data_IF_497284563749
#
_entry.id   IF_497284563749
#
_cell.length_a   1.000
_cell.length_b   1.000
_cell.length_c   1.000
_cell.angle_alpha   90.00
_cell.angle_beta   90.00
_cell.angle_gamma   90.00
#
_symmetry.space_group_name_H-M   'P 1'
#
loop_
_entity.id
_entity.type
_entity.pdbx_description
1 polymer ?
#
# COMPACT_ATOMS: atom_id res chain seq x y z
N UNK A 1 -0.31 -16.89 16.08
CA UNK A 1 -0.46 -16.34 15.22
C UNK A 1 0.69 -16.81 13.56
N UNK A 2 2.28 -17.03 14.02
CA UNK A 2 3.03 -17.60 13.12
C UNK A 2 2.51 -19.26 12.69
N UNK A 3 1.93 -19.50 13.70
CA UNK A 3 1.90 -21.18 13.91
C UNK A 3 0.51 -21.67 12.42
N UNK A 4 -0.75 -20.53 12.67
CA UNK A 4 -1.82 -20.47 11.81
C UNK A 4 -1.60 -19.98 10.92
N UNK A 5 -0.66 -19.26 10.12
CA UNK A 5 -0.55 -19.08 8.70
C UNK A 5 0.79 -20.22 8.23
N UNK A 6 1.33 -20.94 9.15
CA UNK A 6 2.25 -21.68 8.38
C UNK A 6 0.92 -23.11 8.54
N UNK A 7 -0.17 -23.37 8.68
CA UNK A 7 -1.13 -24.65 8.42
C UNK A 7 -1.98 -24.12 7.41
N UNK A 8 -2.23 -22.75 7.18
CA UNK A 8 -2.33 -22.59 5.71
C UNK A 8 -1.95 -22.56 4.60
N UNK A 9 -0.53 -21.96 4.91
CA UNK A 9 0.43 -22.44 3.54
C UNK A 9 0.17 -23.61 3.25
N UNK A 10 0.35 -24.58 4.06
CA UNK A 10 -0.10 -25.74 3.73
C UNK A 10 -0.84 -26.32 3.08
N UNK A 11 -2.24 -26.06 3.13
CA UNK A 11 -3.39 -26.36 3.15
C UNK A 11 -3.75 -25.53 1.83
N UNK A 12 -3.11 -24.58 0.68
CA UNK A 12 -2.69 -24.09 -0.37
C UNK A 12 -1.96 -25.43 -1.21
N UNK A 13 -1.17 -26.54 -0.92
CA UNK A 13 -0.84 -27.73 -1.71
C UNK A 13 -1.66 -28.12 -1.79
N UNK A 14 -2.85 -28.04 -1.72
CA UNK A 14 -3.93 -29.35 -1.74
C UNK A 14 -4.77 -28.23 -2.71
N UNK A 15 -4.44 -27.09 -2.95
CA UNK A 15 -5.54 -26.68 -3.79
C UNK A 15 -5.35 -27.13 -5.38
N UNK A 16 -6.30 -26.89 -6.33
CA UNK A 16 -6.22 -27.17 -7.66
C UNK A 16 -5.19 -25.96 -8.31
N UNK A 17 -4.65 -26.67 -9.39
CA UNK A 17 -3.68 -25.64 -9.94
C UNK A 17 -4.23 -24.75 -10.51
N UNK A 18 -5.44 -24.49 -10.72
CA UNK A 18 -6.17 -23.03 -11.47
C UNK A 18 -7.53 -23.08 -10.22
N UNK A 19 -7.86 -21.94 -9.90
CA UNK A 19 -8.42 -21.66 -8.75
C UNK A 19 -9.44 -19.96 -9.85
N UNK A 20 -10.41 -19.93 -9.37
CA UNK A 20 -11.16 -18.54 -9.86
C UNK A 20 -11.33 -17.97 -8.92
N UNK A 21 -10.88 -16.59 -8.14
CA UNK A 21 -11.39 -15.92 -7.00
C UNK A 21 -11.49 -14.57 -7.49
N UNK A 22 -12.20 -14.17 -6.64
CA UNK A 22 -12.45 -12.84 -6.13
C UNK A 22 -11.63 -12.18 -5.72
N UNK A 23 -10.71 -10.99 -6.33
CA UNK A 23 -9.79 -10.55 -5.57
C UNK A 23 -9.44 -9.03 -5.20
N UNK A 24 -9.44 -8.45 -4.32
CA UNK A 24 -9.95 -7.51 -4.11
C UNK A 24 -8.12 -6.79 -3.84
N UNK A 25 -7.89 -5.43 -5.23
CA UNK A 25 -6.68 -5.20 -5.09
C UNK A 25 -6.51 -4.01 -4.31
N UNK A 26 -5.26 -4.37 -2.78
CA UNK A 26 -4.97 -3.71 -1.94
C UNK A 26 -3.95 -2.55 -1.76
N UNK A 27 -2.41 -3.45 -2.51
CA UNK A 27 -1.18 -3.17 -2.89
C UNK A 27 -0.76 -3.29 -3.99
N UNK A 28 -0.06 -2.55 -4.65
CA UNK A 28 0.44 -2.62 -5.92
C UNK A 28 2.38 -1.74 -5.69
N UNK A 29 2.98 -3.17 -5.75
CA UNK A 29 4.24 -2.96 -5.16
C UNK A 29 5.25 -2.73 -6.43
N UNK A 30 5.07 -3.35 -7.66
CA UNK A 30 5.52 -2.79 -9.02
C UNK A 30 4.67 -2.68 -10.06
N UNK A 31 4.88 -1.64 -10.87
CA UNK A 31 4.11 -1.18 -12.04
C UNK A 31 5.13 -0.97 -13.29
N UNK A 32 6.13 -1.97 -13.49
CA UNK A 32 6.74 -1.45 -15.01
C UNK A 32 6.62 -2.37 -16.28
N UNK A 33 7.43 -3.67 -16.19
CA UNK A 33 6.82 -3.85 -17.05
C UNK A 33 6.14 -5.34 -16.74
N UNK A 34 5.80 -5.93 -15.61
CA UNK A 34 4.55 -6.52 -15.16
C UNK A 34 4.49 -5.79 -13.59
N UNK A 35 3.08 -6.15 -12.99
CA UNK A 35 2.65 -5.70 -12.21
C UNK A 35 2.41 -7.03 -10.93
N UNK A 36 3.19 -5.95 -9.50
CA UNK A 36 2.97 -6.76 -8.81
C UNK A 36 2.07 -6.41 -7.86
N UNK A 37 1.71 -7.58 -7.32
CA UNK A 37 0.50 -6.23 -6.21
C UNK A 37 0.22 -7.38 -4.81
N UNK A 38 -0.30 -6.79 -4.31
CA UNK A 38 -1.05 -7.69 -2.74
C UNK A 38 -2.48 -7.43 -2.87
N UNK A 39 -3.49 -8.48 -3.00
CA UNK A 39 -4.63 -9.02 -3.31
C UNK A 39 -5.56 -9.69 -1.84
N UNK A 40 -6.72 -9.19 -1.59
CA UNK A 40 -7.27 -10.01 -0.13
C UNK A 40 -8.35 -10.75 -1.25
N UNK A 41 -8.41 -11.69 -0.55
CA UNK A 41 -9.25 -12.92 -0.98
C UNK A 41 -9.84 -13.66 -0.36
N UNK A 42 -11.22 -14.28 -0.44
CA UNK A 42 -11.53 -15.52 0.88
C UNK A 42 -11.27 -17.14 0.12
N UNK A 43 -10.02 -17.38 0.78
CA UNK A 43 -9.76 -18.55 0.30
C UNK A 43 -10.11 -19.55 1.13
N UNK A 44 -10.08 -19.42 2.50
CA UNK A 44 -10.50 -20.66 3.52
C UNK A 44 -11.32 -20.38 4.66
N UNK A 45 -12.38 -20.34 5.03
CA UNK A 45 -13.33 -20.38 6.54
C UNK A 45 -13.59 -19.15 5.67
N UNK A 46 -14.11 -18.46 4.88
CA UNK A 46 -14.79 -17.07 4.88
C UNK A 46 -13.87 -15.91 5.35
N UNK A 47 -12.57 -16.27 5.84
CA UNK A 47 -11.77 -15.07 6.22
C UNK A 47 -11.24 -14.99 5.04
N UNK A 48 -11.01 -13.20 4.95
CA UNK A 48 -10.15 -12.46 3.76
C UNK A 48 -8.71 -13.15 4.28
N UNK A 49 -8.11 -13.16 3.22
CA UNK A 49 -6.54 -13.75 3.53
C UNK A 49 -5.75 -12.76 2.34
N UNK A 50 -4.50 -12.74 2.83
CA UNK A 50 -3.79 -11.42 1.55
C UNK A 50 -2.77 -12.97 0.58
N UNK A 51 -2.73 -12.33 -0.49
CA UNK A 51 -1.94 -13.57 -1.43
C UNK A 51 -0.92 -12.32 -2.34
N UNK A 52 0.11 -12.75 -2.36
CA UNK A 52 0.94 -12.25 -3.18
C UNK A 52 0.76 -12.27 -4.55
N UNK A 53 0.41 -11.62 -5.55
CA UNK A 53 0.03 -11.57 -7.16
C UNK A 53 0.77 -11.35 -8.36
N UNK A 54 1.68 -12.00 -9.11
CA UNK A 54 1.80 -12.07 -10.37
C UNK A 54 1.33 -11.51 -11.48
N UNK A 55 1.19 -10.59 -11.44
CA UNK A 55 0.20 -9.79 -12.75
C UNK A 55 0.12 -9.88 -13.66
N UNK A 56 0.28 -10.80 -15.00
CA UNK A 56 0.34 -10.65 -16.28
C UNK A 56 -0.36 -10.95 -17.60
N UNK A 57 -2.06 -10.66 -16.58
CA UNK A 57 -3.20 -10.08 -18.06
C UNK A 57 -2.86 -8.29 -18.21
N UNK A 58 -3.23 -8.53 -19.61
CA UNK A 58 -3.04 -7.47 -20.18
C UNK A 58 -3.87 -6.52 -19.62
N UNK A 59 -5.03 -6.40 -18.80
CA UNK A 59 -5.32 -4.90 -18.24
C UNK A 59 -4.54 -5.10 -16.91
N UNK A 60 -4.35 -4.11 -16.18
CA UNK A 60 -3.95 -3.68 -15.37
C UNK A 60 -4.55 -3.00 -14.23
N UNK A 61 -4.84 -3.67 -12.75
CA UNK A 61 -5.55 -3.06 -11.83
C UNK A 61 -4.89 -2.66 -11.04
N UNK A 62 -6.34 -1.48 -10.60
CA UNK A 62 -5.94 -0.49 -9.76
C UNK A 62 -5.90 -0.83 -8.41
N UNK A 63 -5.66 0.08 -7.21
CA UNK A 63 -5.94 -0.22 -5.85
C UNK A 63 -7.35 0.04 -5.67
N UNK A 64 -8.26 -0.68 -4.93
CA UNK A 64 -9.23 -0.65 -4.60
C UNK A 64 -10.04 -1.43 -5.71
N UNK A 65 -10.02 -1.92 -6.62
CA UNK A 65 -10.84 -2.66 -7.72
C UNK A 65 -10.92 -4.20 -7.09
N UNK A 66 -11.91 -4.41 -7.84
CA UNK A 66 -12.28 -6.12 -7.09
C UNK A 66 -12.38 -6.66 -8.91
N UNK A 67 -11.82 -7.92 -9.17
CA UNK A 67 -11.20 -8.72 -10.24
C UNK A 67 -11.43 -9.96 -9.99
N UNK A 68 -12.39 -10.98 -10.81
CA UNK A 68 -12.21 -11.98 -11.03
C UNK A 68 -10.94 -12.69 -11.69
N UNK A 69 -10.39 -13.66 -11.07
CA UNK A 69 -9.27 -14.09 -11.76
C UNK A 69 -9.31 -15.12 -11.92
N UNK A 70 -8.19 -15.71 -12.99
CA UNK A 70 -7.95 -17.31 -12.51
C UNK A 70 -6.50 -16.95 -12.00
N UNK A 71 -6.36 -17.60 -10.89
CA UNK A 71 -5.03 -17.77 -10.15
C UNK A 71 -4.56 -19.43 -10.22
N UNK A 72 -3.31 -19.18 -10.49
CA UNK A 72 -2.31 -20.22 -9.82
C UNK A 72 -1.82 -20.12 -8.84
N UNK A 73 -2.34 -20.66 -7.76
CA UNK A 73 -1.80 -20.14 -6.19
C UNK A 73 -0.38 -21.37 -6.18
N UNK A 74 0.46 -20.71 -5.57
CA UNK A 74 1.69 -21.59 -4.74
C UNK A 74 1.89 -21.13 -3.17
N UNK A 75 2.19 -22.04 -2.39
CA UNK A 75 2.52 -22.05 -0.91
C UNK A 75 3.99 -20.84 -1.02
N UNK A 76 4.19 -20.03 -0.04
CA UNK A 76 4.99 -19.40 -0.16
C UNK A 76 6.95 -20.31 0.14
N UNK A 77 7.48 -19.87 -0.80
CA UNK A 77 8.58 -20.08 -0.92
C UNK A 77 9.68 -19.76 -0.85
N UNK A 78 10.61 -19.35 -0.12
CA UNK A 78 11.46 -18.60 -0.59
C UNK A 78 13.27 -19.13 -0.28
N UNK A 79 14.44 -18.97 -1.23
CA UNK A 79 15.39 -19.47 -1.11
C UNK A 79 15.90 -18.25 -0.36
N UNK A 80 16.57 -18.50 0.98
CA UNK A 80 17.89 -17.68 1.63
C UNK A 80 18.91 -17.90 1.21
N UNK A 81 19.03 -16.91 0.73
CA UNK A 81 20.57 -16.29 -0.11
C UNK A 81 21.24 -15.52 1.53
N UNK A 82 22.20 -16.15 1.91
CA UNK A 82 22.99 -15.04 3.31
C UNK A 82 23.07 -13.85 2.65
N UNK A 83 22.90 -12.92 3.55
CA UNK A 83 23.01 -11.50 2.89
C UNK A 83 22.16 -10.98 2.01
N UNK A 84 20.84 -11.54 1.61
CA UNK A 84 19.78 -11.16 0.68
C UNK A 84 18.57 -10.64 1.82
N UNK A 85 17.53 -10.14 1.10
CA UNK A 85 16.27 -9.77 1.49
C UNK A 85 15.86 -11.12 1.44
N UNK A 86 15.38 -11.35 2.89
CA UNK A 86 14.34 -12.08 3.59
C UNK A 86 13.01 -12.01 3.22
N UNK A 87 12.54 -12.84 1.84
CA UNK A 87 11.58 -12.73 1.28
C UNK A 87 10.51 -13.45 1.63
N UNK A 88 10.97 -14.16 2.79
CA UNK A 88 9.81 -15.12 3.33
C UNK A 88 9.30 -14.31 4.64
N UNK A 89 10.53 -13.96 5.22
CA UNK A 89 10.24 -13.07 6.35
C UNK A 89 9.28 -11.76 6.35
N UNK A 90 9.24 -11.44 4.43
CA UNK A 90 8.69 -9.87 4.49
C UNK A 90 7.14 -10.88 4.33
N UNK A 91 6.98 -11.76 3.74
CA UNK A 91 5.63 -12.50 3.17
C UNK A 91 4.84 -12.37 4.38
N UNK A 92 5.52 -12.89 5.77
CA UNK A 92 4.98 -13.26 7.04
C UNK A 92 4.35 -12.41 7.76
N UNK A 93 5.60 -11.33 7.44
CA UNK A 93 5.08 -9.65 8.14
C UNK A 93 4.03 -8.93 7.84
N UNK A 94 3.81 -9.34 6.25
CA UNK A 94 2.39 -8.51 5.60
C UNK A 94 1.10 -10.22 5.48
N UNK A 95 1.53 -10.52 6.51
CA UNK A 95 0.49 -11.75 6.70
C UNK A 95 -0.01 -12.42 4.97
N UNK A 96 0.60 -12.54 4.03
CA UNK A 96 0.72 -13.15 3.12
C UNK A 96 0.73 -14.49 3.14
N UNK A 97 -0.03 -15.62 2.65
CA UNK A 97 -0.10 -17.08 2.99
C UNK A 97 0.10 -17.78 1.77
N UNK A 98 0.34 -17.35 0.42
CA UNK A 98 0.46 -17.64 -1.10
C UNK A 98 1.28 -16.73 -1.60
N UNK A 99 1.21 -17.08 -3.38
CA UNK A 99 1.99 -16.47 -4.23
C UNK A 99 0.80 -16.84 -5.10
N UNK A 100 0.83 -15.98 -6.12
CA UNK A 100 -0.55 -16.18 -7.06
C UNK A 100 0.23 -15.84 -8.59
N UNK A 101 0.15 -16.31 -9.91
CA UNK A 101 -0.03 -15.66 -10.69
C UNK A 101 -1.23 -15.45 -11.40
N UNK A 102 -1.98 -14.29 -11.87
CA UNK A 102 -3.31 -14.50 -12.89
C UNK A 102 -2.58 -14.02 -14.34
N UNK A 103 -3.07 -15.01 -15.34
CA UNK A 103 -2.96 -14.39 -16.35
C UNK A 103 -4.02 -14.45 -17.22
N UNK A 104 -5.75 -13.65 -16.86
CA UNK A 104 -6.61 -13.97 -17.11
C UNK A 104 -7.48 -13.22 -15.95
N UNK A 105 -7.77 -12.31 -16.09
CA UNK A 105 -8.98 -11.65 -15.19
C UNK A 105 -10.03 -10.63 -15.91
N UNK A 106 -11.27 -10.25 -15.22
CA UNK A 106 -12.34 -9.61 -15.59
C UNK A 106 -12.53 -8.90 -14.30
N UNK A 107 -12.25 -7.28 -14.84
CA UNK A 107 -12.80 -6.57 -13.57
C UNK A 107 -14.46 -6.48 -13.38
N UNK A 108 -14.63 -7.03 -12.06
CA UNK A 108 -16.33 -7.04 -11.63
C UNK A 108 -16.89 -5.66 -10.49
N UNK A 109 -15.80 -4.67 -9.99
CA UNK A 109 -16.26 -3.84 -8.78
C UNK A 109 -14.69 -3.14 -8.57
N UNK A 110 -15.42 -1.82 -8.01
CA UNK A 110 -14.43 -1.16 -7.39
C UNK A 110 -15.09 -1.21 -6.04
N UNK A 111 -13.76 -0.77 -4.69
CA UNK A 111 -14.42 -0.52 -3.08
C UNK A 111 -14.26 1.04 -3.31
N UNK A 112 -15.48 2.10 -2.89
CA UNK A 112 -14.96 3.42 -3.03
C UNK A 112 -14.51 3.67 -1.54
N UNK A 113 -13.21 3.94 -2.24
CA UNK A 113 -12.40 4.30 -0.81
C UNK A 113 -11.87 5.90 -1.47
N UNK A 114 -11.63 6.61 0.18
CA UNK A 114 -11.67 8.37 -0.12
C UNK A 114 -10.03 8.52 -0.80
N UNK A 115 -9.14 7.52 0.04
CA UNK A 115 -8.07 7.40 -0.22
C UNK A 115 -7.61 7.15 -1.51
N UNK A 116 -8.34 5.88 -2.03
CA UNK A 116 -8.11 5.35 -3.66
C UNK A 116 -8.11 6.70 -4.47
N UNK A 117 -9.50 7.30 -4.48
CA UNK A 117 -10.20 8.30 -5.17
C UNK A 117 -9.62 9.50 -5.67
N UNK A 118 -8.30 9.79 -4.20
CA UNK A 118 -7.44 11.22 -4.18
C UNK A 118 -6.29 10.71 -4.92
N UNK A 119 -5.98 9.59 -4.79
CA UNK A 119 -4.93 8.93 -5.32
C UNK A 119 -4.85 8.92 -6.96
N UNK A 120 -5.81 8.78 -7.31
CA UNK A 120 -5.97 8.75 -8.27
C UNK A 120 -6.37 10.15 -9.06
N UNK A 121 -6.95 10.63 -8.99
CA UNK A 121 -7.29 12.53 -9.23
C UNK A 121 -6.05 13.13 -9.07
N UNK A 122 -4.87 12.28 -8.01
CA UNK A 122 -3.59 13.26 -7.86
C UNK A 122 -2.78 12.90 -8.93
N UNK A 123 -2.88 11.37 -9.27
CA UNK A 123 -2.33 10.52 -10.46
C UNK A 123 -2.74 11.67 -11.85
N UNK A 124 -3.91 11.87 -12.53
CA UNK A 124 -4.11 12.49 -13.44
C UNK A 124 -3.54 13.93 -13.43
N UNK A 125 -3.56 14.41 -12.49
CA UNK A 125 -3.45 15.99 -12.46
C UNK A 125 -1.61 16.13 -12.39
N UNK A 126 -1.08 15.24 -12.02
CA UNK A 126 0.22 15.11 -12.04
C UNK A 126 1.35 14.52 -13.28
N UNK A 127 0.25 14.09 -14.11
CA UNK A 127 0.50 12.88 -15.09
C UNK A 127 1.24 14.13 -16.37
N UNK A 128 2.42 13.52 -16.52
CA UNK A 128 3.68 14.37 -16.98
C UNK A 128 4.68 15.00 -16.81
N UNK A 129 4.81 15.23 -15.33
CA UNK A 129 5.88 15.45 -14.42
C UNK A 129 6.71 14.53 -13.89
N UNK A 130 7.93 14.93 -14.42
CA UNK A 130 9.09 14.24 -14.50
C UNK A 130 9.12 13.53 -12.78
N UNK A 131 8.59 14.43 -12.14
CA UNK A 131 8.86 13.86 -10.49
C UNK A 131 7.61 13.10 -9.11
N UNK A 132 6.50 12.95 -10.95
CA UNK A 132 5.35 12.16 -10.32
C UNK A 132 5.33 11.37 -9.56
N UNK A 133 5.94 10.45 -9.87
CA UNK A 133 6.25 9.46 -9.13
C UNK A 133 6.99 9.37 -6.95
N UNK A 134 7.75 10.47 -7.48
CA UNK A 134 8.18 11.02 -5.87
C UNK A 134 7.02 11.96 -5.16
N UNK A 135 6.12 12.66 -5.73
CA UNK A 135 5.65 13.07 -4.97
C UNK A 135 3.94 12.43 -4.64
N UNK A 136 3.49 11.45 -5.53
CA UNK A 136 2.67 10.22 -5.36
C UNK A 136 3.31 9.23 -4.02
N UNK A 137 4.70 8.92 -3.57
CA UNK A 137 5.29 8.60 -2.87
C UNK A 137 5.20 9.09 -1.56
N UNK A 138 5.60 10.24 -1.58
CA UNK A 138 5.59 11.56 -0.19
C UNK A 138 4.22 11.76 0.48
N UNK A 139 3.34 12.35 -0.54
CA UNK A 139 1.90 12.11 -0.51
C UNK A 139 1.36 11.02 0.28
N UNK A 140 1.10 9.73 -0.29
CA UNK A 140 0.19 8.84 -0.51
C UNK A 140 1.10 7.30 0.53
N UNK A 141 2.35 7.35 0.64
CA UNK A 141 3.13 6.54 0.88
C UNK A 141 3.63 5.44 -0.23
N UNK A 142 3.03 5.54 -1.16
CA UNK A 142 3.06 4.53 -2.39
C UNK A 142 4.33 4.76 -3.26
N UNK A 143 4.95 3.66 -3.51
CA UNK A 143 6.41 3.75 -4.14
C UNK A 143 6.43 3.08 -5.61
N UNK A 144 5.29 2.45 -5.88
CA UNK A 144 4.89 1.26 -6.94
C UNK A 144 5.20 2.35 -8.22
N UNK A 145 4.85 3.66 -8.04
CA UNK A 145 5.49 4.64 -9.58
C UNK A 145 6.86 5.42 -9.31
N UNK A 146 7.56 4.82 -8.33
CA UNK A 146 9.02 5.17 -8.48
C UNK A 146 9.80 4.16 -9.30
N UNK A 147 10.51 5.08 -10.33
CA UNK A 147 11.85 4.54 -11.27
C UNK A 147 12.29 3.42 -10.40
N UNK A 148 13.03 2.65 -10.82
CA UNK A 148 13.99 2.07 -10.02
C UNK A 148 15.38 2.34 -9.97
N UNK A 149 15.71 3.28 -11.11
CA UNK A 149 17.09 3.95 -11.37
C UNK A 149 16.61 4.93 -9.97
N UNK A 150 16.06 6.07 -10.24
CA UNK A 150 15.33 6.88 -8.90
C UNK A 150 15.77 6.46 -7.95
N UNK A 151 15.08 5.39 -7.36
CA UNK A 151 14.91 4.31 -6.04
C UNK A 151 16.33 4.29 -5.63
N UNK A 152 17.30 3.62 -6.49
CA UNK A 152 18.82 3.47 -6.62
C UNK A 152 19.65 4.32 -6.07
N UNK A 153 19.08 5.47 -6.91
CA UNK A 153 19.97 7.05 -6.45
C UNK A 153 19.60 7.17 -4.85
N UNK A 154 18.59 7.21 -4.54
CA UNK A 154 18.22 7.91 -3.33
C UNK A 154 18.42 7.03 -1.87
N UNK A 155 18.88 5.17 -2.57
CA UNK A 155 19.31 4.34 -1.82
C UNK A 155 20.91 4.82 -1.76
N UNK A 156 21.47 5.16 -2.88
CA UNK A 156 23.24 4.93 -2.49
C UNK A 156 23.42 6.95 -1.91
N UNK A 157 22.59 7.77 -2.14
CA UNK A 157 22.24 8.85 -1.58
C UNK A 157 22.15 9.06 0.00
N UNK A 158 21.62 7.84 0.40
CA UNK A 158 20.89 7.78 2.21
C UNK A 158 19.88 8.75 2.09
N UNK A 159 19.33 9.18 1.02
CA UNK A 159 17.61 10.29 1.13
C UNK A 159 16.89 9.41 1.12
N UNK A 160 16.96 7.95 0.69
CA UNK A 160 15.76 6.78 0.86
C UNK A 160 14.82 6.81 2.14
N UNK A 161 15.61 7.10 3.17
CA UNK A 161 14.89 7.03 4.51
C UNK A 161 13.79 8.64 5.13
N UNK A 162 14.28 9.71 4.42
CA UNK A 162 13.40 10.68 4.33
C UNK A 162 12.35 11.34 3.53
N UNK A 163 12.36 10.02 2.19
CA UNK A 163 10.91 9.77 1.77
C UNK A 163 9.74 8.53 2.28
N UNK A 164 10.30 8.03 3.48
CA UNK A 164 9.64 6.94 4.01
C UNK A 164 9.08 7.77 5.36
N UNK A 165 9.83 8.80 6.15
CA UNK A 165 9.75 9.16 7.33
C UNK A 165 9.31 10.86 7.35
N UNK A 166 9.20 11.81 5.75
CA UNK A 166 8.83 12.97 5.59
C UNK A 166 7.38 12.83 5.96
N UNK A 167 6.42 11.78 5.80
CA UNK A 167 5.11 11.71 5.82
C UNK A 167 4.95 11.93 7.28
N UNK A 168 5.71 11.22 8.11
CA UNK A 168 5.56 10.97 9.72
C UNK A 168 5.87 12.58 10.49
N UNK A 169 6.83 13.34 9.33
CA UNK A 169 7.39 14.35 10.32
C UNK A 169 6.50 15.35 10.09
N UNK A 170 6.05 15.17 9.07
CA UNK A 170 4.78 16.50 8.97
C UNK A 170 3.79 16.07 9.47
N UNK A 171 3.24 14.90 10.28
CA UNK A 171 1.76 14.89 10.41
C UNK A 171 2.14 14.69 12.18
N UNK A 172 3.07 14.69 12.34
CA UNK A 172 3.39 14.66 13.96
C UNK A 172 3.57 16.65 14.07
N UNK A 173 4.02 17.38 12.95
CA UNK A 173 4.36 18.44 13.24
C UNK A 173 3.11 19.49 13.86
N UNK A 174 2.00 18.65 12.49
CA UNK A 174 0.48 19.08 12.39
C UNK A 174 -0.43 18.82 13.73
N UNK A 175 0.21 17.42 14.03
CA UNK A 175 -0.41 16.99 15.20
C UNK A 175 -0.31 17.73 16.54
N UNK A 176 0.87 18.21 16.67
CA UNK A 176 1.32 18.76 17.85
C UNK A 176 0.38 20.15 17.70
N UNK A 177 1.14 20.89 16.61
CA UNK A 177 0.16 21.98 16.47
C UNK A 177 -1.23 22.08 16.64
N UNK A 178 -1.75 21.27 16.13
CA UNK A 178 -3.44 20.87 16.99
C UNK A 178 -3.40 20.71 18.03
N UNK A 179 -2.91 19.96 18.83
CA UNK A 179 -2.92 19.70 20.43
C UNK A 179 -2.32 20.90 21.25
N UNK A 180 -1.61 22.10 20.58
CA UNK A 180 -1.32 23.17 21.14
C UNK A 180 -2.57 24.34 21.40
N UNK A 181 -2.95 24.31 20.37
CA UNK A 181 -4.19 25.10 19.51
C UNK A 181 -4.95 24.86 20.41
N UNK A 182 -5.73 23.26 20.43
CA UNK A 182 -6.91 22.82 21.41
C UNK A 182 -6.52 23.54 23.15
N UNK A 183 -5.43 23.34 23.60
CA UNK A 183 -5.04 23.38 24.81
C UNK A 183 -5.13 24.64 24.82
N UNK A 184 -4.78 25.77 24.14
CA UNK A 184 -4.88 27.18 24.26
C UNK A 184 -6.91 27.42 23.83
N UNK A 185 -7.29 26.47 23.55
CA UNK A 185 -8.50 27.24 23.35
C UNK A 185 -9.53 26.80 24.54
N UNK A 186 -9.01 25.90 25.46
CA UNK A 186 -9.50 25.76 26.96
C UNK A 186 -8.99 26.91 28.02
N UNK A 187 -8.20 27.56 27.39
CA UNK A 187 -7.77 28.41 28.05
C UNK A 187 -8.42 30.17 27.57
N UNK A 188 -9.13 29.71 26.33
CA UNK A 188 -9.90 30.96 25.69
C UNK A 188 -11.76 30.73 26.29
N UNK A 189 -12.06 32.21 26.32
CA UNK A 189 -13.16 32.15 26.49
C UNK A 189 -14.03 31.78 25.23
N UNK A 190 -15.16 31.18 25.65
CA UNK A 190 -15.84 30.20 24.05
C UNK A 190 -16.37 31.09 23.06
N UNK A 191 -16.32 32.29 23.59
CA UNK A 191 -16.54 32.98 22.03
C UNK A 191 -15.66 32.89 20.97
N UNK A 192 -14.56 32.44 21.26
CA UNK A 192 -13.06 31.71 20.14
C UNK A 192 -12.97 30.23 20.13
N UNK A 193 -13.93 30.01 20.42
CA UNK A 193 -13.81 28.25 19.92
C UNK A 193 -14.36 27.94 18.79
N UNK A 194 -13.84 28.07 17.83
CA UNK A 194 -14.15 27.26 16.58
C UNK A 194 -12.81 26.45 16.05
N UNK A 195 -13.47 25.26 14.95
CA UNK A 195 -13.29 23.91 14.76
C UNK A 195 -12.14 23.79 14.27
N UNK A 196 -12.10 24.98 13.24
CA UNK A 196 -11.00 25.24 12.04
C UNK A 196 -9.75 26.16 12.67
N UNK A 197 -9.75 26.37 13.76
CA UNK A 197 -8.56 27.12 14.47
C UNK A 197 -7.53 26.33 14.84
N UNK A 198 -7.67 24.87 15.42
CA UNK A 198 -6.42 24.09 15.77
C UNK A 198 -6.17 23.26 14.26
N UNK A 199 -7.30 23.17 13.43
CA UNK A 199 -6.55 22.94 12.06
C UNK A 199 -5.82 23.49 11.38
N UNK A 200 -6.02 25.09 11.12
CA UNK A 200 -4.97 26.06 10.26
C UNK A 200 -3.84 26.21 11.57
N UNK A 201 -3.88 26.17 12.33
CA UNK A 201 -2.75 26.06 13.38
C UNK A 201 -1.88 24.74 13.22
N UNK A 202 -2.76 24.12 13.34
CA UNK A 202 -1.13 22.66 12.88
C UNK A 202 -0.83 22.87 11.56
N UNK A 203 -2.07 23.40 10.42
CA UNK A 203 -1.11 23.83 8.93
C UNK A 203 -0.11 24.57 9.08
N UNK A 204 0.08 25.81 9.64
CA UNK A 204 0.87 26.63 9.74
C UNK A 204 2.61 26.14 10.71
N UNK A 205 1.98 25.45 11.37
CA UNK A 205 3.56 24.73 12.36
C UNK A 205 3.92 24.10 11.33
N UNK A 206 2.91 22.90 10.63
CA UNK A 206 3.36 21.87 9.75
C UNK A 206 4.75 22.79 7.79
N UNK A 207 4.27 23.90 8.18
CA UNK A 207 4.85 24.26 6.66
C UNK A 207 5.87 25.52 7.32
N UNK A 208 5.95 25.67 8.46
CA UNK A 208 7.44 26.74 8.79
C UNK A 208 8.47 25.77 9.57
#
# INVERSE_FOLDING_TARGET
>A
PALSLLGQTEKISSLPNKITLDLYISEILHQQDYQTLVARTSLFDGKEQQIFINWKAPEKPQVGEIWRADVKLRPISARLNHGGFDRQQWYFSKRIIAVGYVKSAVKIGEDFSYRTHFLQNSLKQTEGFSLQGLLIALAFGERAWLDNKTWLIYQQTNTAHLIAISGLHIGLAMGIGFFFARLLQLALPTRFISPWFPLWFGVLIALG
#
